data_IF_399404337528
#
_entry.id   IF_399404337528
#
_cell.length_a   1.000
_cell.length_b   1.000
_cell.length_c   1.000
_cell.angle_alpha   90.00
_cell.angle_beta   90.00
_cell.angle_gamma   90.00
#
_symmetry.space_group_name_H-M   'P 1'
#
loop_
_entity.id
_entity.type
_entity.pdbx_description
1 polymer ?
#
# COMPACT_ATOMS: atom_id res chain seq x y z
N UNK A 1 0.04 -35.08 7.54
CA UNK A 1 -0.96 -33.96 7.28
C UNK A 1 -1.04 -33.19 8.29
N UNK A 2 -1.93 -33.89 9.80
CA UNK A 2 -2.10 -32.41 10.86
C UNK A 2 -1.08 -31.87 11.35
N UNK A 3 0.20 -32.65 11.41
CA UNK A 3 1.31 -32.03 11.71
C UNK A 3 2.00 -30.19 11.03
N UNK A 4 1.76 -31.22 9.59
CA UNK A 4 2.38 -29.75 8.46
C UNK A 4 1.49 -28.45 8.55
N UNK A 5 -0.33 -28.75 8.84
CA UNK A 5 -1.32 -27.92 9.07
C UNK A 5 -0.90 -27.04 10.23
N UNK A 6 -0.49 -27.46 11.66
CA UNK A 6 -0.10 -26.94 12.78
C UNK A 6 1.35 -26.65 13.10
N UNK A 7 2.37 -26.94 11.91
CA UNK A 7 3.55 -25.72 11.66
C UNK A 7 2.96 -24.53 10.85
N UNK A 8 2.66 -24.76 9.24
CA UNK A 8 1.93 -23.51 8.63
C UNK A 8 0.98 -22.34 10.07
N UNK A 9 -0.10 -23.25 10.57
CA UNK A 9 -0.62 -22.47 11.71
C UNK A 9 0.26 -21.52 12.37
N UNK A 10 1.02 -22.49 12.81
CA UNK A 10 2.55 -21.39 13.50
C UNK A 10 3.26 -20.52 12.91
N UNK A 11 3.70 -20.85 11.54
CA UNK A 11 4.13 -19.75 11.21
C UNK A 11 3.60 -18.41 10.54
N UNK A 12 1.84 -18.49 10.57
CA UNK A 12 0.99 -17.54 10.22
C UNK A 12 0.22 -16.92 11.35
N UNK A 13 0.95 -17.26 12.45
CA UNK A 13 0.66 -16.20 14.11
C UNK A 13 1.89 -14.91 13.97
N UNK A 14 2.70 -14.82 13.00
CA UNK A 14 3.54 -13.60 13.06
C UNK A 14 3.04 -12.36 13.05
N UNK A 15 2.96 -11.20 14.30
CA UNK A 15 2.30 -10.69 14.72
C UNK A 15 2.40 -9.38 13.39
N UNK A 16 1.18 -9.33 12.72
CA UNK A 16 1.22 -8.62 11.38
C UNK A 16 0.62 -7.30 11.70
N UNK A 17 1.80 -5.91 11.40
CA UNK A 17 1.71 -5.06 11.52
C UNK A 17 1.09 -3.87 9.83
N UNK A 18 0.21 -3.43 9.96
CA UNK A 18 -0.78 -3.19 8.62
C UNK A 18 -0.33 -1.29 9.06
N UNK A 19 0.62 -1.11 8.36
CA UNK A 19 0.98 0.75 8.31
C UNK A 19 0.48 1.30 6.51
N UNK A 20 0.34 0.55 5.66
CA UNK A 20 -0.20 0.98 4.86
C UNK A 20 -1.70 1.10 4.03
N UNK A 21 -2.29 1.89 3.75
CA UNK A 21 -3.50 2.00 3.10
C UNK A 21 -3.73 0.64 2.23
N UNK A 22 -4.64 -0.39 2.46
CA UNK A 22 -4.93 -1.08 1.28
C UNK A 22 -6.34 -0.98 0.73
N UNK A 23 -6.14 -1.56 -0.83
CA UNK A 23 -7.65 -1.37 -1.23
C UNK A 23 -7.84 -3.21 -1.65
N UNK A 24 -9.55 -2.71 -1.45
CA UNK A 24 -10.01 -4.49 -1.64
C UNK A 24 -10.17 -4.86 -2.82
N UNK A 25 -10.08 -4.19 -3.76
CA UNK A 25 -10.04 -4.35 -5.67
C UNK A 25 -8.61 -4.07 -5.66
N UNK A 26 -7.84 -4.28 -5.36
CA UNK A 26 -6.41 -4.46 -5.74
C UNK A 26 -6.27 -5.37 -7.21
N UNK A 27 -7.28 -6.55 -7.36
CA UNK A 27 -6.89 -7.22 -8.57
C UNK A 27 -6.91 -5.93 -9.47
N UNK A 28 -8.07 -5.75 -9.65
CA UNK A 28 -8.31 -4.32 -10.91
C UNK A 28 -6.98 -3.46 -10.83
N UNK A 29 -6.24 -3.37 -9.94
CA UNK A 29 -4.86 -1.94 -10.24
C UNK A 29 -3.73 -3.05 -9.71
N UNK A 30 -3.55 -4.02 -9.86
CA UNK A 30 -2.12 -4.69 -9.25
C UNK A 30 -0.93 -3.94 -9.23
N UNK A 31 -0.62 -3.01 -9.87
CA UNK A 31 0.09 -2.36 -9.56
C UNK A 31 0.25 -1.26 -7.82
N UNK A 32 -1.27 -1.32 -7.60
CA UNK A 32 -0.77 -1.04 -5.88
C UNK A 32 -0.20 -1.66 -4.89
N UNK A 33 -0.54 -3.18 -5.37
CA UNK A 33 0.02 -4.07 -4.64
C UNK A 33 1.39 -4.57 -4.64
N UNK A 34 1.63 -4.45 -6.04
CA UNK A 34 3.39 -4.80 -6.66
C UNK A 34 3.44 -4.03 -7.81
N UNK A 35 4.40 -3.24 -7.81
CA UNK A 35 5.36 -2.25 -8.77
C UNK A 35 5.44 -3.24 -9.53
N UNK A 36 6.20 -4.30 -9.87
CA UNK A 36 6.55 -5.05 -10.91
C UNK A 36 5.64 -5.01 -11.73
N UNK A 37 4.10 -5.25 -11.74
CA UNK A 37 3.20 -4.90 -12.38
C UNK A 37 2.85 -3.60 -14.02
N UNK A 38 4.08 -2.78 -13.44
CA UNK A 38 4.52 -1.53 -14.06
C UNK A 38 4.58 -1.66 -15.78
N UNK A 39 4.16 -1.60 -16.22
CA UNK A 39 4.01 -1.88 -18.20
C UNK A 39 3.93 -3.79 -17.88
N UNK A 40 3.03 -4.42 -17.35
CA UNK A 40 2.64 -5.99 -17.14
C UNK A 40 2.31 -6.28 -18.60
N UNK A 41 1.19 -5.35 -19.07
CA UNK A 41 -0.24 -5.88 -20.45
C UNK A 41 0.91 -5.41 -21.71
N UNK A 42 2.44 -4.61 -21.26
CA UNK A 42 2.84 -4.28 -22.96
C UNK A 42 1.96 -2.94 -23.53
N UNK A 43 1.16 -2.45 -22.80
CA UNK A 43 0.12 -1.18 -23.03
C UNK A 43 0.19 -0.53 -21.82
N UNK A 44 0.11 1.01 -22.79
CA UNK A 44 0.07 2.16 -22.02
C UNK A 44 -1.88 2.26 -21.29
N UNK A 45 -1.62 2.09 -19.69
CA UNK A 45 -2.70 2.20 -19.19
C UNK A 45 -2.63 3.10 -17.70
N UNK A 46 -3.71 3.48 -17.63
CA UNK A 46 -4.02 4.56 -16.60
C UNK A 46 -5.85 4.30 -16.14
N UNK A 47 -5.59 4.33 -14.51
CA UNK A 47 -6.91 4.23 -14.00
C UNK A 47 -6.76 5.14 -12.48
N UNK A 48 -7.86 5.18 -12.28
CA UNK A 48 -8.47 6.01 -10.59
C UNK A 48 -9.30 4.90 -9.88
N UNK A 49 -8.87 4.45 -8.53
CA UNK A 49 -9.27 4.50 -7.87
C UNK A 49 -10.17 5.09 -6.83
N UNK A 50 -11.37 4.53 -6.54
CA UNK A 50 -11.21 5.36 -4.90
C UNK A 50 -12.45 4.77 -3.97
N UNK A 51 -12.00 4.47 -2.65
CA UNK A 51 -12.64 4.19 -1.65
C UNK A 51 -13.28 4.80 -0.38
N UNK A 52 -14.22 4.60 0.04
CA UNK A 52 -15.12 5.33 0.92
C UNK A 52 -15.00 4.27 1.99
N UNK A 53 -14.42 4.43 3.36
CA UNK A 53 -15.74 3.58 4.66
C UNK A 53 -15.90 4.58 5.49
N UNK A 54 -17.24 4.39 5.76
CA UNK A 54 -18.32 5.18 6.54
C UNK A 54 -18.56 4.39 7.94
N UNK A 55 -17.93 4.67 9.30
CA UNK A 55 -18.15 3.68 10.44
C UNK A 55 -19.89 4.20 10.90
N UNK A 56 -21.00 3.52 11.03
CA UNK A 56 -22.32 3.82 11.39
C UNK A 56 -22.33 4.55 12.70
N UNK A 57 -22.73 5.38 13.26
CA UNK A 57 -22.91 5.93 14.37
C UNK A 57 -21.56 6.59 14.72
N UNK A 58 -20.49 6.72 14.39
CA UNK A 58 -19.58 7.99 14.60
C UNK A 58 -19.29 8.48 13.28
N UNK A 59 -18.89 9.64 13.76
CA UNK A 59 -18.32 11.32 12.40
C UNK A 59 -16.81 10.40 11.75
N UNK A 60 -16.54 9.31 11.59
CA UNK A 60 -15.34 8.73 11.01
C UNK A 60 -15.40 8.52 9.35
N UNK A 61 -15.52 9.05 8.65
CA UNK A 61 -14.83 8.76 7.27
C UNK A 61 -13.76 8.67 6.90
N UNK A 62 -12.82 7.36 6.30
CA UNK A 62 -12.06 7.14 5.54
C UNK A 62 -11.91 7.21 3.87
N UNK A 63 -11.70 8.11 3.91
CA UNK A 63 -11.67 8.37 1.96
C UNK A 63 -9.70 7.82 1.66
N UNK A 64 -9.88 7.58 0.46
CA UNK A 64 -8.57 7.00 -0.15
C UNK A 64 -8.86 6.75 -1.77
N UNK A 65 -7.93 7.36 -2.33
CA UNK A 65 -7.64 7.82 -3.90
C UNK A 65 -6.52 7.08 -4.00
N UNK A 66 -6.56 6.69 -5.28
CA UNK A 66 -5.21 5.83 -6.33
C UNK A 66 -5.34 6.01 -7.27
N UNK A 67 -4.84 7.27 -7.98
CA UNK A 67 -4.31 7.34 -9.20
C UNK A 67 -3.20 6.72 -9.81
N UNK A 68 -3.08 6.05 -11.21
CA UNK A 68 -2.03 5.32 -11.46
C UNK A 68 -1.75 5.71 -12.87
N UNK A 69 -0.93 5.99 -13.69
CA UNK A 69 -0.01 5.77 -14.91
C UNK A 69 0.91 4.86 -15.29
N UNK A 70 0.51 3.74 -15.78
CA UNK A 70 1.69 3.21 -16.66
C UNK A 70 2.20 2.91 -18.00
N UNK A 71 3.11 2.60 -18.84
CA UNK A 71 3.72 2.12 -20.13
C UNK A 71 4.78 1.53 -20.03
N UNK A 72 4.50 0.59 -21.00
CA UNK A 72 5.80 -0.33 -21.65
C UNK A 72 6.50 0.28 -22.40
N UNK A 73 7.68 0.03 -22.32
CA UNK A 73 9.36 0.55 -23.45
C UNK A 73 9.66 -0.83 -24.12
N UNK A 74 9.51 -1.37 -25.11
CA UNK A 74 10.01 -2.25 -25.69
C UNK A 74 11.67 -2.50 -25.95
N UNK A 75 11.67 -1.35 -25.99
CA UNK A 75 13.37 -1.46 -26.28
C UNK A 75 14.18 -1.34 -25.32
N UNK A 76 13.87 -1.03 -24.11
CA UNK A 76 14.04 -0.84 -22.96
C UNK A 76 14.03 -2.55 -22.26
N UNK A 77 12.78 -3.17 -22.89
CA UNK A 77 12.05 -4.59 -22.04
C UNK A 77 11.74 -4.21 -20.55
N UNK A 78 10.90 -3.04 -20.41
CA UNK A 78 11.16 -2.21 -19.14
C UNK A 78 9.52 -1.66 -19.16
N UNK A 79 8.81 -1.21 -17.71
CA UNK A 79 7.95 -0.71 -17.50
C UNK A 79 8.32 0.07 -16.78
N UNK A 80 7.44 1.57 -17.00
CA UNK A 80 8.08 2.39 -16.19
C UNK A 80 6.22 2.82 -15.44
N UNK A 81 5.86 3.42 -14.16
CA UNK A 81 4.97 3.18 -13.79
C UNK A 81 4.99 4.78 -12.48
N UNK A 82 4.27 5.46 -12.80
CA UNK A 82 3.69 6.92 -11.70
C UNK A 82 2.27 6.35 -11.13
N UNK A 83 2.23 6.44 -9.59
CA UNK A 83 1.20 6.73 -9.10
C UNK A 83 1.19 7.48 -7.73
N UNK A 84 0.15 8.46 -7.39
CA UNK A 84 -0.79 9.09 -6.54
C UNK A 84 -1.34 8.28 -5.86
N UNK A 85 -1.19 8.61 -4.46
CA UNK A 85 -2.37 8.17 -3.25
C UNK A 85 -2.43 9.48 -2.51
N UNK A 86 -3.89 9.47 -2.32
CA UNK A 86 -4.21 10.62 -1.45
C UNK A 86 -5.39 9.69 -0.20
N UNK A 87 -5.28 9.27 0.53
CA UNK A 87 -5.49 8.91 1.92
C UNK A 87 -5.77 9.98 3.12
N UNK A 88 -6.85 10.12 3.60
CA UNK A 88 -7.41 10.68 4.83
C UNK A 88 -8.85 10.24 5.28
N UNK A 89 -8.14 10.50 6.32
CA UNK A 89 -9.59 10.33 7.93
C UNK A 89 -10.13 11.50 8.36
N UNK A 90 -11.60 11.75 8.91
CA UNK A 90 -12.26 13.13 8.53
C UNK A 90 -12.24 13.70 10.21
N UNK A 91 -12.07 12.64 10.79
CA UNK A 91 -12.27 12.87 12.89
C UNK A 91 -10.89 13.53 13.44
N UNK A 92 -9.70 12.90 12.77
CA UNK A 92 -8.30 13.39 12.94
C UNK A 92 -7.37 14.71 12.14
N UNK A 93 -8.14 14.82 10.97
CA UNK A 93 -7.56 15.40 9.85
C UNK A 93 -6.39 14.75 9.30
N UNK A 94 -6.03 13.33 9.29
CA UNK A 94 -5.39 12.53 9.32
C UNK A 94 -5.12 12.78 7.54
N UNK A 95 -3.92 12.92 6.90
CA UNK A 95 -3.80 12.96 5.89
C UNK A 95 -2.42 12.16 5.16
N UNK A 96 -2.69 11.29 4.41
CA UNK A 96 -1.61 10.96 3.83
C UNK A 96 -1.60 10.87 2.40
N UNK A 97 -0.32 11.63 1.76
CA UNK A 97 -0.25 11.96 0.40
C UNK A 97 1.01 11.03 -0.48
N UNK A 98 1.00 10.53 -1.54
CA UNK A 98 2.03 9.56 -1.79
C UNK A 98 1.99 9.80 -3.36
N UNK A 99 3.48 10.44 -3.95
CA UNK A 99 3.89 9.90 -5.45
C UNK A 99 4.73 9.29 -5.78
N UNK A 100 4.40 7.77 -5.78
CA UNK A 100 5.71 6.84 -6.11
C UNK A 100 5.54 6.94 -7.83
N UNK A 101 7.01 6.43 -8.45
CA UNK A 101 7.79 6.31 -9.42
C UNK A 101 7.90 4.95 -9.25
N UNK A 102 8.00 4.00 -10.13
CA UNK A 102 8.26 2.65 -10.04
C UNK A 102 8.61 2.14 -11.93
N UNK A 103 9.84 1.44 -11.60
CA UNK A 103 10.61 0.84 -12.82
C UNK A 103 10.60 -0.66 -13.01
N UNK A 104 10.55 -1.29 -13.53
CA UNK A 104 10.34 -2.84 -13.64
C UNK A 104 10.85 -3.28 -15.23
N UNK A 105 11.21 -4.28 -15.09
CA UNK A 105 12.42 -5.00 -16.15
C UNK A 105 11.77 -6.22 -15.86
N UNK A 106 11.30 -6.66 -17.31
CA UNK A 106 11.02 -8.00 -18.10
C UNK A 106 12.44 -8.89 -18.05
N UNK A 107 12.39 -10.15 -17.64
CA UNK A 107 13.09 -10.85 -18.02
C UNK A 107 12.54 -12.32 -18.12
N UNK A 108 12.27 -12.51 -19.44
CA UNK A 108 11.95 -13.96 -19.87
C UNK A 108 13.36 -15.22 -18.91
N UNK A 109 12.47 -15.85 -18.53
CA UNK A 109 13.37 -17.41 -18.17
C UNK A 109 13.18 -18.17 -18.58
N UNK A 110 12.44 -18.53 -19.47
CA UNK A 110 11.96 -19.45 -20.63
C UNK A 110 10.36 -19.23 -21.55
N UNK A 111 10.52 -20.19 -22.21
CA UNK A 111 8.89 -19.99 -23.18
C UNK A 111 7.51 -19.39 -22.66
N UNK A 112 7.37 -20.06 -21.31
CA UNK A 112 6.37 -19.83 -20.45
C UNK A 112 6.59 -19.23 -19.37
N UNK A 113 7.30 -18.57 -18.88
CA UNK A 113 7.98 -17.95 -17.63
C UNK A 113 8.21 -16.19 -17.87
N UNK A 114 8.20 -15.71 -17.10
CA UNK A 114 9.12 -14.35 -16.98
C UNK A 114 8.94 -13.92 -15.30
N UNK A 115 10.02 -13.20 -15.36
CA UNK A 115 10.56 -13.01 -13.99
C UNK A 115 10.98 -11.17 -14.21
N UNK A 116 10.30 -10.40 -12.94
CA UNK A 116 9.73 -9.00 -13.19
C UNK A 116 10.47 -8.64 -11.85
N UNK A 117 11.84 -8.29 -11.63
CA UNK A 117 12.17 -6.73 -10.80
C UNK A 117 11.70 -5.71 -10.65
N UNK A 118 11.71 -5.33 -9.73
CA UNK A 118 11.36 -3.39 -9.50
C UNK A 118 11.68 -2.85 -8.25
N UNK A 119 12.00 -1.46 -9.37
CA UNK A 119 11.95 -0.52 -7.85
C UNK A 119 11.34 0.48 -7.49
N UNK A 120 10.86 1.19 -6.74
CA UNK A 120 10.02 1.89 -6.43
C UNK A 120 11.01 3.04 -5.39
N UNK A 121 10.66 4.31 -5.42
CA UNK A 121 11.29 5.46 -5.26
C UNK A 121 9.33 6.42 -5.35
N UNK A 122 9.58 6.76 -4.05
CA UNK A 122 8.32 7.51 -3.07
C UNK A 122 8.46 8.72 -2.70
N UNK A 123 7.74 9.65 -2.82
CA UNK A 123 7.71 10.68 -1.65
C UNK A 123 6.14 11.17 -1.19
N UNK A 124 6.39 10.92 -0.13
CA UNK A 124 5.57 10.78 0.90
C UNK A 124 5.29 12.10 1.87
N UNK A 125 4.01 12.95 2.44
CA UNK A 125 3.48 13.59 3.10
C UNK A 125 2.80 13.21 3.55
N UNK A 126 2.96 12.89 5.17
CA UNK A 126 1.89 12.67 6.53
C UNK A 126 1.27 13.79 7.14
N UNK A 127 0.28 14.03 7.35
CA UNK A 127 -0.49 15.31 8.13
C UNK A 127 -1.26 14.81 9.14
N UNK A 128 -1.08 15.31 10.38
CA UNK A 128 -2.46 15.04 11.49
C UNK A 128 -2.76 17.00 11.72
N UNK A 129 -3.99 16.60 11.90
CA UNK A 129 -4.98 18.03 12.66
C UNK A 129 -5.41 17.10 13.97
N UNK A 130 -4.86 17.98 14.66
CA UNK A 130 -5.12 17.72 16.68
C UNK A 130 -6.49 18.67 16.68
N UNK A 131 -7.06 19.57 16.12
CA UNK A 131 -8.42 20.48 16.15
C UNK A 131 -9.13 19.88 16.37
N UNK A 132 -10.15 18.81 16.86
CA UNK A 132 -10.89 17.59 17.67
C UNK A 132 -10.23 16.86 18.29
N UNK A 133 -8.85 17.05 18.79
CA UNK A 133 -8.11 16.29 19.72
C UNK A 133 -8.40 17.23 21.38
N UNK A 134 -8.67 16.75 22.29
CA UNK A 134 -8.72 17.12 23.35
C UNK A 134 -6.98 16.47 24.54
N UNK A 135 -6.17 17.52 25.03
CA UNK A 135 -5.08 16.75 25.03
C UNK A 135 -4.95 16.86 27.13
N UNK A 136 -4.10 16.28 27.49
CA UNK A 136 -4.40 16.15 29.18
C UNK A 136 -3.82 17.89 29.50
N UNK A 137 -3.07 18.78 29.39
CA UNK A 137 -2.98 20.12 29.26
C UNK A 137 -4.00 21.10 29.39
N UNK A 138 -5.05 20.64 28.96
CA UNK A 138 -6.03 21.72 28.61
C UNK A 138 -7.48 21.71 29.30
N UNK A 139 -7.06 19.96 29.95
CA UNK A 139 -8.23 19.69 31.26
C UNK A 139 -8.09 20.20 32.54
N UNK A 140 -8.72 21.07 32.92
CA UNK A 140 -8.39 21.92 34.65
C UNK A 140 -9.61 20.83 35.28
N UNK A 141 -9.30 20.09 36.11
CA UNK A 141 -10.60 19.21 36.96
C UNK A 141 -10.63 20.31 37.82
N UNK A 142 -9.80 20.59 38.28
CA UNK A 142 -10.17 21.26 39.86
C UNK A 142 -10.99 22.83 39.35
N UNK A 143 -11.11 23.11 38.19
CA UNK A 143 -11.79 24.37 37.83
C UNK A 143 -12.64 23.72 37.07
N UNK A 144 -13.26 22.47 36.74
CA UNK A 144 -14.03 22.32 35.63
C UNK A 144 -14.19 23.03 34.17
N UNK A 145 -13.15 23.58 33.47
CA UNK A 145 -12.76 24.00 32.58
C UNK A 145 -12.08 23.68 31.75
N UNK A 146 -12.24 23.39 30.17
CA UNK A 146 -11.46 23.08 29.22
C UNK A 146 -10.49 24.51 28.23
N UNK A 147 -9.45 24.31 28.83
CA UNK A 147 -8.75 25.62 28.03
C UNK A 147 -8.58 25.23 26.55
N UNK A 148 -8.62 26.42 25.58
CA UNK A 148 -8.35 26.48 24.13
C UNK A 148 -7.30 25.98 24.03
N UNK A 149 -5.80 26.70 24.71
CA UNK A 149 -4.46 26.49 24.09
C UNK A 149 -4.37 24.89 24.73
N UNK A 150 -3.41 24.19 23.83
CA UNK A 150 -2.16 23.33 24.17
C UNK A 150 -0.75 23.48 24.48
N UNK A 151 0.19 23.54 24.85
CA UNK A 151 1.60 23.40 24.89
C UNK A 151 2.08 21.55 24.07
N UNK A 152 1.18 20.77 24.04
CA UNK A 152 1.73 19.58 23.73
C UNK A 152 2.95 19.87 22.59
N UNK A 153 3.56 19.10 22.52
CA UNK A 153 4.72 18.77 21.37
C UNK A 153 4.32 18.70 20.28
N UNK A 154 3.08 17.84 19.90
CA UNK A 154 2.82 17.03 18.96
C UNK A 154 2.15 18.42 18.24
N UNK A 155 1.59 19.20 19.10
CA UNK A 155 1.09 20.57 18.24
C UNK A 155 1.33 21.24 17.48
N UNK A 156 2.79 21.20 17.97
CA UNK A 156 3.91 22.58 17.18
C UNK A 156 4.54 21.46 16.63
N UNK A 157 4.42 20.62 16.15
CA UNK A 157 4.86 19.94 15.07
C UNK A 157 4.61 19.77 13.45
N UNK A 158 5.41 19.52 12.93
CA UNK A 158 5.29 19.59 11.50
C UNK A 158 5.09 18.66 11.32
N UNK A 159 4.28 18.97 9.59
CA UNK A 159 4.10 17.60 8.33
C UNK A 159 5.36 16.45 8.45
N UNK A 160 5.22 15.44 8.42
CA UNK A 160 6.29 14.54 8.36
C UNK A 160 6.68 14.19 7.15
N UNK A 161 7.48 14.84 6.00
CA UNK A 161 7.78 14.26 4.85
C UNK A 161 9.14 13.83 4.76
N UNK A 162 8.65 12.21 4.00
CA UNK A 162 10.00 11.35 3.70
C UNK A 162 9.86 10.83 2.24
N UNK A 163 11.16 10.30 1.62
CA UNK A 163 11.57 9.61 0.80
C UNK A 163 11.39 7.76 0.94
N UNK A 164 10.71 7.45 -0.13
CA UNK A 164 10.06 6.06 0.33
C UNK A 164 11.30 4.94 -0.02
N UNK A 165 11.78 3.93 -0.25
CA UNK A 165 12.36 3.14 -1.08
C UNK A 165 11.48 2.15 -1.27
N UNK A 166 11.46 1.34 -2.37
CA UNK A 166 10.76 0.11 -2.33
C UNK A 166 11.31 -1.01 -3.65
N UNK A 167 11.34 -2.23 -3.21
CA UNK A 167 11.87 -2.66 -4.23
C UNK A 167 10.65 -4.41 -4.68
N UNK A 168 10.38 -5.29 -5.27
CA UNK A 168 9.59 -6.09 -6.10
C UNK A 168 9.91 -6.77 -7.10
N UNK A 169 9.47 -8.48 -6.54
CA UNK A 169 9.80 -9.53 -7.55
C UNK A 169 8.42 -10.18 -7.73
N UNK A 170 7.90 -10.57 -9.22
CA UNK A 170 6.94 -11.27 -9.73
C UNK A 170 7.44 -12.24 -10.69
N UNK A 171 6.93 -13.52 -10.30
CA UNK A 171 7.61 -14.62 -11.52
C UNK A 171 5.82 -14.63 -12.19
N UNK A 172 5.81 -15.18 -13.28
CA UNK A 172 4.29 -15.09 -13.80
C UNK A 172 4.47 -16.00 -15.18
N UNK A 173 3.75 -16.35 -15.71
CA UNK A 173 3.23 -17.25 -17.04
C UNK A 173 1.71 -16.22 -16.96
N UNK A 174 1.13 -17.33 -18.21
CA UNK A 174 -0.26 -16.60 -18.93
C UNK A 174 -1.19 -16.75 -17.70
N UNK A 175 -1.27 -17.81 -17.07
CA UNK A 175 -2.35 -18.12 -16.15
C UNK A 175 -2.05 -18.33 -14.69
N UNK A 176 -0.56 -18.01 -14.41
CA UNK A 176 -0.06 -17.57 -12.59
C UNK A 176 0.88 -16.81 -12.86
N UNK A 177 0.56 -16.43 -11.12
CA UNK A 177 2.29 -15.47 -11.16
C UNK A 177 2.08 -15.83 -9.25
N UNK A 178 3.01 -15.20 -8.85
CA UNK A 178 3.59 -15.39 -7.66
C UNK A 178 4.62 -13.91 -7.17
N UNK A 179 4.06 -12.70 -6.07
CA UNK A 179 4.99 -11.75 -6.37
C UNK A 179 5.17 -11.61 -4.95
N UNK A 180 6.12 -10.45 -4.48
CA UNK A 180 6.95 -10.44 -2.95
C UNK A 180 7.08 -9.05 -3.27
N UNK A 181 6.49 -7.75 -2.25
CA UNK A 181 6.47 -6.75 -2.36
C UNK A 181 7.61 -6.11 -1.01
N UNK A 182 8.30 -5.25 -1.37
CA UNK A 182 8.73 -4.64 0.14
C UNK A 182 8.93 -3.26 -0.29
N UNK A 183 8.58 -2.37 1.03
CA UNK A 183 8.72 -1.14 1.00
C UNK A 183 9.19 -0.99 2.12
N UNK A 184 9.64 0.59 2.17
CA UNK A 184 9.95 1.10 3.51
C UNK A 184 11.78 0.94 3.84
N UNK A 185 12.34 0.29 2.79
CA UNK A 185 13.08 -0.45 2.40
C UNK A 185 15.10 0.39 3.38
N UNK A 186 14.37 1.92 2.83
CA UNK A 186 15.27 2.83 3.77
C UNK A 186 14.90 3.42 4.83
N UNK A 187 13.78 2.97 5.58
CA UNK A 187 13.16 3.02 7.28
C UNK A 187 13.05 4.61 7.34
N UNK A 188 12.15 5.00 6.09
CA UNK A 188 12.11 6.73 6.36
C UNK A 188 11.80 6.86 8.13
N UNK A 189 12.05 7.86 8.44
CA UNK A 189 11.50 8.55 9.94
C UNK A 189 10.13 9.48 9.50
N UNK A 190 9.35 9.33 10.37
CA UNK A 190 7.66 9.66 9.94
C UNK A 190 7.16 10.47 10.95
N UNK A 191 8.36 10.95 12.10
CA UNK A 191 7.81 11.75 13.22
C UNK A 191 7.26 12.91 12.77
N UNK A 192 6.30 13.29 13.64
CA UNK A 192 6.18 15.01 13.26
C UNK A 192 6.70 15.96 14.00
N UNK A 193 7.42 14.70 15.53
CA UNK A 193 8.06 15.68 16.45
C UNK A 193 9.17 16.39 15.81
N UNK A 194 9.97 17.67 16.24
CA UNK A 194 11.41 17.95 15.09
C UNK A 194 12.36 17.23 16.08
N UNK A 195 12.49 16.37 17.05
CA UNK A 195 13.37 15.81 17.66
C UNK A 195 12.85 14.18 17.65
N UNK A 196 11.93 14.00 17.23
CA UNK A 196 11.22 12.22 17.62
C UNK A 196 11.81 11.56 16.24
N UNK A 197 12.20 10.59 16.75
CA UNK A 197 12.67 9.15 15.66
C UNK A 197 11.84 8.07 15.71
N UNK A 198 10.96 8.09 14.51
CA UNK A 198 10.09 7.12 14.56
C UNK A 198 10.17 6.54 12.94
N UNK A 199 10.98 5.75 12.78
CA UNK A 199 11.50 4.78 11.78
C UNK A 199 10.17 4.15 11.21
N UNK A 200 9.76 3.85 10.14
CA UNK A 200 8.52 3.06 9.38
C UNK A 200 9.30 1.62 9.44
N UNK A 201 8.75 0.66 9.51
CA UNK A 201 8.87 -0.72 9.71
C UNK A 201 8.83 -1.09 8.12
N UNK A 202 10.00 -2.00 7.94
CA UNK A 202 10.07 -2.34 6.76
C UNK A 202 8.53 -3.13 6.46
N UNK A 203 7.89 -3.47 5.10
CA UNK A 203 6.77 -4.13 4.95
C UNK A 203 6.84 -4.52 4.06
N UNK A 204 6.62 -5.90 4.12
CA UNK A 204 6.58 -7.47 3.58
C UNK A 204 5.32 -7.95 3.24
N UNK A 205 5.15 -7.92 1.31
CA UNK A 205 3.66 -8.52 1.09
C UNK A 205 3.87 -9.86 0.57
N UNK A 206 3.53 -10.85 0.10
CA UNK A 206 3.74 -12.26 -0.51
C UNK A 206 2.24 -12.22 -0.69
N UNK A 207 1.96 -12.25 -2.20
CA UNK A 207 0.60 -12.77 -3.17
C UNK A 207 0.99 -13.60 -4.31
N UNK A 208 -0.03 -14.10 -4.60
CA UNK A 208 -0.35 -15.05 -5.82
C UNK A 208 -1.66 -14.67 -6.44
N UNK A 209 -1.66 -15.35 -7.97
CA UNK A 209 -2.66 -15.88 -8.08
C UNK A 209 -2.49 -17.06 -9.31
N UNK A 210 -3.40 -17.86 -8.80
CA UNK A 210 -3.47 -19.50 -9.65
C UNK A 210 -5.10 -19.06 -10.22
N UNK A 211 -5.04 -19.97 -11.95
CA UNK A 211 -6.00 -20.02 -12.73
C UNK A 211 -6.34 -21.71 -12.78
N UNK A 212 -7.28 -21.64 -12.01
CA UNK A 212 -7.79 -23.19 -12.42
C UNK A 212 -8.82 -23.53 -12.93
N UNK A 213 -8.76 -24.68 -14.14
CA UNK A 213 -10.15 -24.76 -15.06
C UNK A 213 -11.31 -25.65 -13.83
N UNK A 214 -12.37 -25.20 -13.65
CA UNK A 214 -13.45 -25.84 -12.70
C UNK A 214 -14.01 -26.61 -13.36
N UNK A 215 -14.43 -26.26 -14.62
CA UNK A 215 -15.42 -27.45 -15.14
C UNK A 215 -15.15 -27.23 -16.74
N UNK A 216 -14.36 -28.21 -17.32
CA UNK A 216 -14.50 -28.14 -19.19
C UNK A 216 -16.34 -28.53 -19.32
N UNK A 217 -17.44 -27.89 -19.28
CA UNK A 217 -18.78 -27.89 -19.93
C UNK A 217 -18.47 -28.14 -21.11
N UNK A 218 -18.50 -28.88 -21.39
CA UNK A 218 -18.82 -28.57 -23.46
C UNK A 218 -17.67 -27.81 -24.03
N UNK A 219 -16.72 -28.26 -25.29
CA UNK A 219 -15.91 -27.56 -26.01
C UNK A 219 -15.94 -25.97 -25.56
N UNK A 220 -16.83 -25.11 -25.02
CA UNK A 220 -16.98 -23.69 -25.54
C UNK A 220 -16.93 -22.70 -23.81
N UNK A 221 -16.96 -23.63 -23.42
CA UNK A 221 -16.90 -22.02 -21.56
C UNK A 221 -16.25 -23.00 -20.40
N UNK A 222 -14.98 -22.25 -20.26
CA UNK A 222 -14.31 -22.44 -19.44
C UNK A 222 -14.86 -21.38 -18.29
N UNK A 223 -14.50 -21.90 -16.74
CA UNK A 223 -14.69 -20.98 -15.72
C UNK A 223 -13.73 -20.97 -14.74
N UNK A 224 -12.51 -20.01 -14.70
CA UNK A 224 -12.13 -19.46 -14.44
C UNK A 224 -12.20 -18.97 -12.79
N UNK A 225 -11.37 -19.08 -11.25
CA UNK A 225 -11.05 -18.73 -10.51
C UNK A 225 -9.93 -17.77 -10.28
N UNK A 226 -9.75 -16.75 -9.81
CA UNK A 226 -9.36 -15.85 -9.65
C UNK A 226 -9.13 -15.35 -8.20
#
# INVERSE_FOLDING_TARGET
>A
MKRIILILAIIFSVKSYSQDPAFTQSFMVPESINPSFSGFYETTKAGLLYKNQQWSGFDFNLNSQYLYFDDWYPDLNSGIGISLMNHQETFTNYSLKQLNLSWAYKVQLNYDWDFRPSVTFGFATKDFGFDNLLFEDQINIFQNIINSNTFDPIVLGENARYVDIGASFLFNNDNHWIGITLRHLNRPNVSMVSQGDIPLDIFISVHASLELPVLQYNNDSSVYFI
#
